data_IF_297360076185
#
_entry.id   IF_297360076185
#
_cell.length_a   1.000
_cell.length_b   1.000
_cell.length_c   1.000
_cell.angle_alpha   90.00
_cell.angle_beta   90.00
_cell.angle_gamma   90.00
#
_symmetry.space_group_name_H-M   'P 1'
#
loop_
_entity.id
_entity.type
_entity.pdbx_description
1 polymer ?
#
# COMPACT_ATOMS: atom_id res chain seq x y z
N UNK A 1 5.79 -5.25 -66.85
CA UNK A 1 4.30 -5.34 -66.68
C UNK A 1 4.87 -5.35 -64.78
N UNK A 2 4.79 -4.84 -64.31
CA UNK A 2 4.99 -4.72 -62.46
C UNK A 2 4.07 -5.45 -62.15
N UNK A 3 3.93 -6.56 -61.31
CA UNK A 3 2.54 -6.99 -60.60
C UNK A 3 2.97 -6.23 -59.29
N UNK A 4 2.11 -4.91 -58.63
CA UNK A 4 1.85 -4.60 -57.53
C UNK A 4 1.33 -6.19 -56.90
N UNK A 5 1.87 -6.43 -55.93
CA UNK A 5 1.85 -7.36 -54.55
C UNK A 5 0.91 -6.75 -53.35
N UNK A 6 -0.64 -6.40 -53.55
CA UNK A 6 -1.42 -6.04 -52.52
C UNK A 6 -0.64 -7.24 -51.21
N UNK A 7 -0.18 -6.49 -50.15
CA UNK A 7 0.06 -7.21 -49.25
C UNK A 7 -1.16 -7.10 -48.11
N UNK A 8 -2.40 -7.80 -48.35
CA UNK A 8 -3.40 -8.03 -47.17
C UNK A 8 -2.62 -8.62 -46.22
N UNK A 9 -3.14 -7.35 -44.76
CA UNK A 9 -2.86 -8.19 -43.62
C UNK A 9 -3.80 -9.00 -42.67
N UNK A 10 -4.57 -9.65 -43.49
CA UNK A 10 -5.38 -10.08 -42.95
C UNK A 10 -5.28 -11.54 -42.08
N UNK A 11 -3.88 -11.57 -41.18
CA UNK A 11 -3.49 -12.73 -40.14
C UNK A 11 -2.55 -12.12 -39.31
N UNK A 12 -3.22 -10.23 -38.71
CA UNK A 12 -3.15 -10.07 -37.45
C UNK A 12 -3.84 -11.01 -36.41
N UNK A 13 -3.47 -12.01 -35.77
CA UNK A 13 -3.99 -12.42 -34.15
C UNK A 13 -4.37 -11.59 -33.83
N UNK A 14 -6.12 -11.65 -33.72
CA UNK A 14 -7.29 -11.10 -32.92
C UNK A 14 -6.49 -11.41 -31.47
N UNK A 15 -6.05 -9.75 -30.79
CA UNK A 15 -5.42 -10.46 -29.02
C UNK A 15 -6.85 -10.72 -28.60
N UNK A 16 -6.94 -11.98 -28.20
CA UNK A 16 -7.76 -12.63 -27.56
C UNK A 16 -8.22 -11.73 -26.17
N UNK A 17 -8.95 -10.82 -25.44
CA UNK A 17 -9.36 -10.36 -24.67
C UNK A 17 -9.15 -11.29 -23.58
N UNK A 18 -7.93 -11.52 -22.72
CA UNK A 18 -8.13 -12.25 -21.48
C UNK A 18 -9.51 -11.57 -20.86
N UNK A 19 -10.28 -12.58 -20.61
CA UNK A 19 -11.93 -12.12 -19.98
C UNK A 19 -11.22 -11.60 -18.66
N UNK A 20 -12.23 -10.70 -18.44
CA UNK A 20 -12.15 -9.43 -17.06
C UNK A 20 -11.63 -10.41 -15.99
N UNK A 21 -10.36 -10.36 -15.59
CA UNK A 21 -9.25 -10.78 -15.20
C UNK A 21 -9.49 -9.88 -13.57
N UNK A 22 -10.44 -10.74 -12.85
CA UNK A 22 -11.60 -10.34 -11.31
C UNK A 22 -10.28 -9.95 -10.30
N UNK A 23 -9.92 -8.62 -10.55
CA UNK A 23 -9.02 -7.62 -9.69
C UNK A 23 -9.66 -7.96 -8.25
N UNK A 24 -7.91 -8.15 -7.51
CA UNK A 24 -8.51 -8.32 -6.01
C UNK A 24 -9.02 -6.69 -5.09
N UNK A 25 -9.88 -6.74 -4.38
CA UNK A 25 -10.59 -6.04 -4.05
C UNK A 25 -9.62 -5.11 -3.25
N UNK A 26 -9.19 -3.39 -3.44
CA UNK A 26 -8.84 -2.38 -2.67
C UNK A 26 -9.71 -1.39 -1.98
N UNK A 27 -9.35 -1.16 -1.25
CA UNK A 27 -10.04 -0.20 -0.16
C UNK A 27 -9.08 0.70 0.21
N UNK A 28 -9.51 2.08 -0.25
CA UNK A 28 -8.31 3.15 0.83
C UNK A 28 -9.39 4.33 1.44
N UNK A 29 -8.79 4.17 2.40
CA UNK A 29 -9.33 4.86 4.02
C UNK A 29 -8.66 5.43 4.85
N UNK A 30 -9.21 6.00 5.66
CA UNK A 30 -8.22 6.86 6.79
C UNK A 30 -7.29 5.43 7.65
N UNK A 31 -8.29 4.34 7.39
CA UNK A 31 -7.40 3.34 7.86
C UNK A 31 -6.27 2.35 7.52
N UNK A 32 -5.93 3.21 5.95
CA UNK A 32 -5.04 2.67 5.27
C UNK A 32 -5.15 2.34 4.15
N UNK A 33 -4.25 1.29 3.24
CA UNK A 33 -4.78 0.58 2.11
C UNK A 33 -5.33 -0.81 2.63
N UNK A 34 -6.08 -1.26 2.06
CA UNK A 34 -6.59 -2.73 2.34
C UNK A 34 -6.84 -3.30 0.94
N UNK A 35 -5.72 -4.42 1.22
CA UNK A 35 -6.31 -5.68 0.01
C UNK A 35 -6.82 -6.91 0.26
N UNK A 36 -7.86 -7.31 -0.31
CA UNK A 36 -8.72 -8.44 -0.08
C UNK A 36 -8.80 -9.15 -1.16
N UNK A 37 -8.94 -10.56 -0.78
CA UNK A 37 -9.39 -11.57 -2.26
C UNK A 37 -10.92 -11.71 -2.52
N UNK A 38 -11.18 -12.07 -3.40
CA UNK A 38 -13.06 -12.02 -3.99
C UNK A 38 -13.77 -12.25 -2.81
N UNK A 39 -13.01 -13.91 -2.67
CA UNK A 39 -13.88 -14.78 -1.43
C UNK A 39 -13.55 -14.37 -0.03
N UNK A 40 -12.94 -12.78 0.34
CA UNK A 40 -12.31 -12.27 1.56
C UNK A 40 -12.24 -13.37 2.52
N UNK A 41 -11.18 -14.40 1.84
CA UNK A 41 -10.41 -15.41 3.24
C UNK A 41 -9.07 -14.67 3.19
N UNK A 42 -8.27 -13.67 2.51
CA UNK A 42 -7.25 -13.16 2.49
C UNK A 42 -7.40 -11.57 2.35
N UNK A 43 -6.82 -11.24 3.50
CA UNK A 43 -6.94 -9.89 3.66
C UNK A 43 -5.08 -9.27 4.02
N UNK A 44 -4.70 -7.95 3.28
CA UNK A 44 -3.23 -7.49 3.51
C UNK A 44 -3.74 -5.86 4.15
N UNK A 45 -3.89 -5.63 5.16
CA UNK A 45 -3.41 -4.24 5.40
C UNK A 45 -2.38 -3.37 5.56
N UNK A 46 -1.96 -2.73 5.02
CA UNK A 46 -1.32 -1.41 5.36
C UNK A 46 -1.30 -0.20 5.21
N UNK A 47 -0.61 0.15 6.87
CA UNK A 47 -0.86 1.40 7.70
C UNK A 47 0.25 1.26 8.28
N UNK A 48 -0.41 2.28 9.74
CA UNK A 48 0.91 2.35 10.66
C UNK A 48 0.61 3.89 11.92
N UNK A 49 1.38 4.03 12.18
CA UNK A 49 1.11 5.19 13.49
C UNK A 49 2.70 6.32 13.12
N UNK A 50 2.33 7.69 12.92
CA UNK A 50 2.81 8.53 12.86
C UNK A 50 2.58 9.67 13.66
N UNK A 51 3.25 10.00 14.89
CA UNK A 51 3.38 10.94 16.02
C UNK A 51 4.24 11.92 15.65
N UNK A 52 3.79 13.28 15.88
CA UNK A 52 4.94 14.19 15.86
C UNK A 52 5.11 15.08 16.90
N UNK A 53 5.72 15.77 17.45
CA UNK A 53 5.06 16.48 18.20
C UNK A 53 6.22 17.43 18.42
N UNK A 54 5.56 19.05 18.79
CA UNK A 54 6.39 19.99 18.79
C UNK A 54 6.15 19.86 20.45
N UNK A 55 7.48 20.77 21.29
CA UNK A 55 7.62 20.54 22.80
C UNK A 55 7.79 22.41 23.03
N UNK A 56 7.04 23.12 23.97
CA UNK A 56 7.46 24.46 24.26
C UNK A 56 7.36 24.49 25.70
N UNK A 57 8.36 25.03 26.22
CA UNK A 57 8.36 25.14 27.42
C UNK A 57 8.65 26.67 28.23
N UNK A 58 7.46 27.28 29.23
CA UNK A 58 7.94 28.52 29.68
C UNK A 58 9.02 28.42 30.59
N UNK A 59 10.26 29.11 30.44
CA UNK A 59 11.38 29.38 31.61
C UNK A 59 12.09 28.20 31.50
N UNK A 60 12.09 27.52 30.08
CA UNK A 60 13.20 26.39 30.43
C UNK A 60 14.65 26.37 30.78
N UNK A 61 15.18 25.72 31.65
CA UNK A 61 16.33 25.56 32.31
C UNK A 61 17.66 25.36 31.33
N UNK A 62 16.88 24.55 29.82
CA UNK A 62 18.12 24.52 29.11
C UNK A 62 17.08 24.99 27.32
N UNK A 63 17.94 25.34 26.71
CA UNK A 63 17.25 25.22 25.26
C UNK A 63 16.92 24.12 24.53
N UNK A 64 17.27 23.09 24.53
CA UNK A 64 17.21 21.67 24.22
C UNK A 64 16.08 21.16 24.80
N UNK A 65 15.08 21.86 25.73
CA UNK A 65 14.13 20.98 26.57
C UNK A 65 12.46 21.08 25.19
N UNK A 66 13.10 22.23 24.71
CA UNK A 66 12.15 22.86 23.43
C UNK A 66 12.15 22.16 22.18
N UNK A 67 11.82 21.12 21.71
CA UNK A 67 11.98 20.75 20.15
C UNK A 67 10.98 20.02 19.72
N UNK A 68 11.14 19.89 18.43
CA UNK A 68 10.63 19.44 17.63
C UNK A 68 10.90 17.51 17.42
N UNK A 69 10.17 16.36 17.71
CA UNK A 69 10.26 15.22 17.47
C UNK A 69 9.41 14.23 16.55
N UNK A 70 10.08 13.25 16.17
CA UNK A 70 9.09 12.37 15.67
C UNK A 70 8.81 10.95 17.16
N UNK A 71 8.03 11.02 17.64
CA UNK A 71 7.50 10.45 18.80
C UNK A 71 7.38 8.82 18.43
N UNK A 72 6.40 8.78 17.31
CA UNK A 72 6.50 6.98 17.02
C UNK A 72 6.44 7.38 15.48
N UNK A 73 7.08 6.05 14.88
CA UNK A 73 7.34 5.96 13.65
C UNK A 73 6.94 4.59 13.30
N UNK A 74 5.99 3.86 13.06
CA UNK A 74 5.68 2.47 13.11
C UNK A 74 4.49 2.04 11.70
N UNK A 75 5.34 1.77 10.89
CA UNK A 75 4.39 1.55 9.42
C UNK A 75 4.17 0.29 9.84
N UNK A 76 3.09 -0.08 9.75
CA UNK A 76 2.25 -1.22 10.00
C UNK A 76 1.82 -3.00 8.91
N UNK A 77 2.23 -3.79 8.79
CA UNK A 77 1.46 -5.21 7.70
C UNK A 77 0.67 -5.51 8.78
N UNK A 78 -0.55 -5.99 8.61
CA UNK A 78 -1.60 -6.87 9.25
C UNK A 78 -2.35 -7.65 8.51
N UNK A 79 -3.22 -8.45 8.64
CA UNK A 79 -4.22 -9.06 7.92
C UNK A 79 -3.87 -11.12 8.16
N UNK A 80 -5.29 -11.62 7.23
CA UNK A 80 -5.05 -12.89 7.64
C UNK A 80 -5.16 -13.60 6.26
N UNK A 81 -4.77 -15.05 6.32
CA UNK A 81 -4.63 -16.03 5.42
C UNK A 81 -5.43 -17.14 5.69
N UNK A 82 -6.48 -17.42 4.81
CA UNK A 82 -7.30 -19.21 4.66
C UNK A 82 -8.56 -18.42 5.78
N UNK A 83 -8.89 -17.38 6.59
CA UNK A 83 -9.63 -16.87 7.77
C UNK A 83 -9.02 -17.25 9.13
N UNK A 84 -8.04 -18.14 8.97
CA UNK A 84 -7.43 -19.14 10.26
C UNK A 84 -6.29 -18.57 10.66
N UNK A 85 -5.02 -17.78 9.68
CA UNK A 85 -4.22 -17.54 10.18
C UNK A 85 -3.50 -15.98 10.20
N UNK A 86 -3.54 -15.19 11.11
CA UNK A 86 -3.51 -14.05 11.53
C UNK A 86 -2.17 -13.34 11.67
N UNK A 87 -2.13 -12.36 11.47
CA UNK A 87 -0.56 -12.01 11.56
C UNK A 87 -0.49 -10.37 11.52
N UNK A 88 0.69 -9.85 12.29
CA UNK A 88 1.07 -8.47 12.00
C UNK A 88 2.44 -7.98 12.31
N UNK A 89 2.86 -7.90 11.59
CA UNK A 89 4.17 -6.70 11.32
C UNK A 89 4.31 -5.40 11.95
N UNK A 90 4.74 -4.72 12.79
CA UNK A 90 4.50 -3.42 13.05
C UNK A 90 5.57 -2.90 13.92
N UNK A 91 7.58 -2.42 13.17
CA UNK A 91 8.28 -2.43 13.70
C UNK A 91 8.59 -0.82 14.32
N UNK A 92 9.35 -0.29 15.14
CA UNK A 92 9.11 1.30 15.58
C UNK A 92 10.55 1.61 15.07
N UNK A 93 10.79 2.99 14.46
CA UNK A 93 11.63 3.92 13.77
C UNK A 93 11.71 5.07 14.70
N UNK A 94 11.21 5.54 15.28
CA UNK A 94 11.01 6.72 16.30
C UNK A 94 12.36 6.46 17.07
N UNK A 95 13.50 7.22 16.83
CA UNK A 95 14.37 7.63 17.76
C UNK A 95 14.46 8.08 18.93
N UNK A 96 14.83 7.31 19.96
CA UNK A 96 14.56 7.77 21.31
C UNK A 96 15.56 8.73 22.00
#
# INVERSE_FOLDING_TARGET
>A
MEQNMDGTTETAPTAQQEGNKALPQLDVSEKGLIFRSKDNRHSIRLGGLLQVDDREFVDAPTSQESKFLIRRARPAASGYFYDDWNFRFAPEFALS
#
